data_IF_770994675707
#
_entry.id   IF_770994675707
#
_cell.length_a   1.000
_cell.length_b   1.000
_cell.length_c   1.000
_cell.angle_alpha   90.00
_cell.angle_beta   90.00
_cell.angle_gamma   90.00
#
_symmetry.space_group_name_H-M   'P 1'
#
loop_
_entity.id
_entity.type
_entity.pdbx_description
1 polymer ?
#
# COMPACT_ATOMS: atom_id res chain seq x y z
N UNK A 1 -41.41 61.67 41.57
CA UNK A 1 -40.47 62.53 42.53
C UNK A 1 -39.00 62.17 42.15
N UNK A 2 -38.48 62.93 41.35
CA UNK A 2 -37.62 64.10 41.36
C UNK A 2 -36.59 63.44 42.61
N UNK A 3 -35.11 63.77 42.17
CA UNK A 3 -34.07 64.41 41.41
C UNK A 3 -33.23 63.80 41.72
N UNK A 4 -31.88 64.19 40.90
CA UNK A 4 -30.97 65.54 40.44
C UNK A 4 -29.60 64.86 39.91
N UNK A 5 -29.34 65.21 38.95
CA UNK A 5 -27.99 65.61 38.25
C UNK A 5 -26.76 65.30 38.76
N UNK A 6 -25.70 64.96 38.85
CA UNK A 6 -24.46 65.78 38.49
C UNK A 6 -23.63 65.37 37.07
N UNK A 7 -23.43 66.62 36.33
CA UNK A 7 -22.04 66.21 35.45
C UNK A 7 -20.77 66.00 36.12
N UNK A 8 -19.89 65.62 35.25
CA UNK A 8 -18.51 66.19 35.55
C UNK A 8 -17.90 65.53 33.91
N UNK A 9 -17.41 66.80 33.37
CA UNK A 9 -16.37 66.15 31.92
C UNK A 9 -15.59 65.55 32.23
N UNK A 10 -14.76 64.70 31.74
CA UNK A 10 -13.20 64.16 32.18
C UNK A 10 -12.91 63.35 30.92
N UNK A 11 -12.43 64.63 29.56
CA UNK A 11 -11.51 64.03 28.56
C UNK A 11 -10.42 63.00 29.21
N UNK A 12 -10.30 61.92 28.61
CA UNK A 12 -9.09 61.23 28.72
C UNK A 12 -9.04 59.99 27.12
N UNK A 13 -8.41 60.52 26.30
CA UNK A 13 -8.20 59.72 25.44
C UNK A 13 -8.34 58.46 25.78
N UNK A 14 -8.80 56.86 24.71
CA UNK A 14 -8.99 55.79 24.50
C UNK A 14 -8.05 56.05 23.50
N UNK A 15 -6.62 55.73 23.35
CA UNK A 15 -5.67 55.05 22.51
C UNK A 15 -6.43 53.43 22.71
N UNK A 16 -6.98 52.95 21.61
CA UNK A 16 -7.37 51.92 21.05
C UNK A 16 -5.82 51.43 20.16
N UNK A 17 -5.60 50.38 21.94
CA UNK A 17 -4.38 49.33 20.80
C UNK A 17 -4.80 48.52 19.98
N UNK A 18 -4.72 48.92 18.69
CA UNK A 18 -4.91 47.78 17.89
C UNK A 18 -3.50 46.88 17.90
N UNK A 19 -4.04 45.92 18.65
CA UNK A 19 -3.24 44.83 18.56
C UNK A 19 -3.62 44.34 17.17
N UNK A 20 -2.48 44.48 16.21
CA UNK A 20 -1.87 43.78 15.12
C UNK A 20 -1.83 42.01 15.04
N UNK A 21 -3.26 41.80 14.88
CA UNK A 21 -3.51 40.45 15.19
C UNK A 21 -2.70 39.98 13.87
N UNK A 22 -1.78 40.15 13.48
CA UNK A 22 -1.47 39.69 12.40
C UNK A 22 -1.18 38.43 12.46
N UNK A 23 -2.12 37.26 12.28
CA UNK A 23 -2.09 35.99 12.38
C UNK A 23 -1.06 35.53 10.79
N UNK A 24 0.51 35.35 11.46
CA UNK A 24 0.95 35.25 10.02
C UNK A 24 0.74 33.94 9.78
N UNK A 25 0.22 33.56 9.21
CA UNK A 25 -0.11 32.36 8.01
C UNK A 25 1.15 32.10 8.13
N UNK A 26 2.09 30.77 9.20
CA UNK A 26 3.23 30.22 8.76
C UNK A 26 2.91 29.42 7.37
N UNK A 27 3.65 29.52 6.77
CA UNK A 27 4.10 29.35 5.28
C UNK A 27 3.77 28.12 5.35
N UNK A 28 3.02 27.60 4.40
CA UNK A 28 2.20 26.22 3.95
C UNK A 28 3.12 25.67 3.36
N UNK A 29 3.33 24.93 4.37
CA UNK A 29 4.48 23.71 4.76
C UNK A 29 3.99 22.62 3.26
N UNK A 30 5.47 22.66 3.05
CA UNK A 30 5.66 22.43 1.07
C UNK A 30 5.45 20.69 1.01
N UNK A 31 4.33 20.26 0.35
CA UNK A 31 3.42 18.95 0.18
C UNK A 31 4.29 18.45 -1.09
N UNK A 32 4.40 18.95 -1.66
CA UNK A 32 5.06 18.81 -3.62
C UNK A 32 6.23 19.64 -3.35
N UNK A 33 7.14 18.31 -2.43
CA UNK A 33 8.45 18.03 -3.03
C UNK A 33 9.01 17.39 -4.05
N UNK A 34 10.39 17.75 -4.54
CA UNK A 34 10.41 16.95 -6.04
C UNK A 34 11.00 14.93 -5.63
N UNK A 35 11.54 15.04 -4.48
CA UNK A 35 11.44 13.65 -3.84
C UNK A 35 10.43 13.22 -3.86
N UNK A 36 9.15 13.84 -2.98
CA UNK A 36 7.77 13.31 -2.96
C UNK A 36 7.48 12.79 -4.34
N UNK A 37 7.28 13.63 -5.24
CA UNK A 37 6.81 13.71 -6.70
C UNK A 37 7.57 12.67 -7.43
N UNK A 38 8.99 12.38 -7.17
CA UNK A 38 9.49 11.62 -8.00
C UNK A 38 9.64 9.86 -7.66
N UNK A 39 9.47 9.97 -5.99
CA UNK A 39 8.58 8.49 -5.60
C UNK A 39 7.47 8.42 -5.84
N UNK A 40 6.18 8.82 -5.86
CA UNK A 40 4.83 8.92 -6.25
C UNK A 40 4.59 8.26 -7.85
N UNK A 41 5.36 9.39 -8.77
CA UNK A 41 5.80 8.69 -9.88
C UNK A 41 6.50 7.04 -10.16
N UNK A 42 7.74 7.05 -9.44
CA UNK A 42 8.04 5.60 -9.55
C UNK A 42 7.15 4.36 -9.16
N UNK A 43 6.34 4.80 -7.84
CA UNK A 43 5.12 3.85 -7.56
C UNK A 43 4.22 3.51 -8.39
N UNK A 44 3.87 4.71 -9.50
CA UNK A 44 3.00 4.53 -10.27
C UNK A 44 3.11 3.91 -11.12
N UNK A 45 4.52 3.80 -11.87
CA UNK A 45 4.88 2.97 -12.71
C UNK A 45 5.22 1.96 -12.05
N UNK A 46 5.37 1.44 -11.02
CA UNK A 46 6.04 -0.15 -10.37
C UNK A 46 4.79 -0.63 -9.80
N UNK A 47 3.05 -0.27 -9.77
CA UNK A 47 2.00 -0.25 -9.61
C UNK A 47 1.86 -0.71 -10.86
N UNK A 48 1.76 0.09 -11.88
CA UNK A 48 1.21 -0.17 -13.54
C UNK A 48 1.28 -1.35 -14.01
N UNK A 49 3.10 -1.77 -13.88
CA UNK A 49 3.63 -2.93 -14.30
C UNK A 49 3.05 -4.11 -13.56
N UNK A 50 3.31 -4.11 -12.33
CA UNK A 50 2.80 -5.29 -11.36
C UNK A 50 1.22 -5.48 -11.97
N UNK A 51 0.02 -4.55 -11.67
CA UNK A 51 -1.04 -4.83 -12.14
C UNK A 51 -1.68 -4.98 -13.29
N UNK A 52 -0.58 -4.39 -14.27
CA UNK A 52 -1.03 -4.90 -15.90
C UNK A 52 -0.36 -6.26 -16.37
N UNK A 53 0.82 -6.52 -15.53
CA UNK A 53 1.00 -8.11 -15.82
C UNK A 53 0.33 -9.50 -15.38
N UNK A 54 -0.22 -9.23 -14.16
CA UNK A 54 -1.39 -9.40 -13.22
C UNK A 54 -2.23 -10.00 -14.00
N UNK A 55 -3.31 -8.89 -14.54
CA UNK A 55 -4.09 -8.95 -15.21
C UNK A 55 -3.85 -9.57 -16.86
N UNK A 56 -2.76 -9.28 -17.24
CA UNK A 56 -2.68 -10.01 -18.88
C UNK A 56 -2.07 -11.04 -19.04
N UNK A 57 -1.09 -11.54 -18.22
CA UNK A 57 -0.40 -12.86 -17.59
C UNK A 57 -1.63 -13.83 -18.08
N UNK A 58 -2.71 -14.42 -17.73
CA UNK A 58 -3.44 -15.46 -17.72
C UNK A 58 -3.75 -15.39 -19.27
N UNK A 59 -3.82 -14.08 -19.63
CA UNK A 59 -4.61 -13.94 -21.27
C UNK A 59 -3.34 -14.42 -21.93
N UNK A 60 -2.13 -13.83 -21.91
CA UNK A 60 -0.89 -14.22 -22.51
C UNK A 60 -0.93 -15.61 -22.79
N UNK A 61 -1.06 -16.19 -21.70
CA UNK A 61 -0.80 -17.99 -21.03
C UNK A 61 -1.81 -18.94 -22.30
N UNK A 62 -2.60 -17.57 -22.51
CA UNK A 62 -4.05 -19.32 -22.89
C UNK A 62 -3.55 -18.83 -24.68
N UNK A 63 -3.14 -17.89 -25.11
CA UNK A 63 -3.06 -17.10 -26.57
C UNK A 63 -2.18 -18.56 -26.99
N UNK A 64 -0.57 -18.76 -26.00
CA UNK A 64 0.11 -19.96 -26.25
C UNK A 64 -0.41 -21.37 -25.61
N UNK A 65 -1.42 -21.82 -25.58
CA UNK A 65 -2.09 -23.04 -25.11
C UNK A 65 -2.23 -23.24 -23.54
N UNK A 66 -1.92 -22.67 -22.96
CA UNK A 66 -1.91 -22.87 -21.30
C UNK A 66 -2.97 -23.05 -20.68
N UNK A 67 -3.62 -23.27 -19.70
CA UNK A 67 -4.62 -23.77 -19.02
C UNK A 67 -4.42 -22.52 -18.06
N UNK A 68 -6.27 -22.22 -17.45
CA UNK A 68 -6.23 -21.57 -15.90
C UNK A 68 -5.89 -21.36 -15.08
N UNK A 69 -5.45 -23.09 -14.82
CA UNK A 69 -4.83 -23.63 -13.73
C UNK A 69 -3.27 -22.98 -14.04
N UNK A 70 -2.65 -22.94 -14.83
CA UNK A 70 -1.29 -22.76 -15.13
C UNK A 70 -0.95 -21.11 -14.77
N UNK A 71 -1.86 -20.62 -15.09
CA UNK A 71 -2.14 -18.97 -14.88
C UNK A 71 -2.13 -18.92 -13.91
N UNK A 72 -3.25 -19.30 -12.50
CA UNK A 72 -3.70 -19.54 -11.36
C UNK A 72 -2.10 -20.06 -10.88
N UNK A 73 -1.12 -20.87 -11.25
CA UNK A 73 0.16 -20.89 -10.59
C UNK A 73 0.93 -19.88 -10.78
N UNK A 74 1.18 -19.42 -11.79
CA UNK A 74 1.45 -18.35 -11.99
C UNK A 74 1.31 -16.93 -11.38
N UNK A 75 0.18 -16.73 -10.79
CA UNK A 75 -0.26 -15.95 -10.25
C UNK A 75 0.15 -16.00 -8.47
N UNK A 76 0.26 -17.12 -7.98
CA UNK A 76 0.17 -17.66 -6.76
C UNK A 76 1.40 -17.15 -6.52
N UNK A 77 2.63 -17.80 -7.39
CA UNK A 77 4.42 -17.55 -7.46
C UNK A 77 4.15 -16.43 -7.40
N UNK A 78 3.89 -15.28 -8.22
CA UNK A 78 4.19 -13.72 -8.00
C UNK A 78 3.37 -13.44 -6.67
N UNK A 79 2.55 -13.70 -6.24
CA UNK A 79 1.99 -13.45 -5.03
C UNK A 79 2.84 -13.70 -3.79
N UNK A 80 3.14 -15.12 -3.71
CA UNK A 80 4.59 -15.64 -3.03
C UNK A 80 5.53 -14.90 -2.66
N UNK A 81 6.17 -15.03 -3.51
CA UNK A 81 7.69 -14.08 -3.80
C UNK A 81 7.69 -12.88 -3.30
N UNK A 82 6.15 -12.10 -3.91
CA UNK A 82 6.05 -10.78 -3.49
C UNK A 82 5.69 -11.14 -1.61
N UNK A 83 5.12 -11.48 -1.15
CA UNK A 83 4.53 -11.86 0.24
C UNK A 83 6.35 -12.18 1.05
N UNK A 84 7.09 -13.07 0.69
CA UNK A 84 8.67 -13.62 1.14
C UNK A 84 9.51 -12.30 0.99
N UNK A 85 9.77 -11.55 0.06
CA UNK A 85 10.35 -10.14 -0.12
C UNK A 85 9.93 -9.54 0.66
N UNK A 86 8.69 -9.26 1.24
CA UNK A 86 7.97 -8.07 1.69
C UNK A 86 8.31 -8.08 3.53
N UNK A 87 8.31 -9.34 3.58
CA UNK A 87 9.12 -9.93 5.22
C UNK A 87 9.99 -9.68 5.60
N UNK A 88 11.07 -9.85 4.18
CA UNK A 88 12.31 -9.66 4.08
C UNK A 88 12.66 -8.17 3.81
N UNK A 89 11.99 -7.22 3.25
CA UNK A 89 11.97 -5.55 2.97
C UNK A 89 12.39 -4.80 4.35
N UNK A 90 11.74 -5.24 5.19
CA UNK A 90 11.91 -4.12 6.86
C UNK A 90 13.67 -4.37 7.16
N UNK A 91 14.24 -4.93 7.16
CA UNK A 91 15.72 -5.20 7.75
C UNK A 91 16.93 -4.82 6.63
N UNK A 92 16.17 -4.73 5.17
CA UNK A 92 17.06 -4.27 4.29
C UNK A 92 16.73 -2.79 3.88
N UNK A 93 15.22 -2.00 4.20
CA UNK A 93 15.27 -0.97 4.18
C UNK A 93 16.37 0.14 5.04
N UNK A 94 15.98 -0.67 6.50
CA UNK A 94 15.98 -0.25 7.58
C UNK A 94 18.32 -0.05 7.44
N UNK A 95 18.72 -1.19 6.65
CA UNK A 95 20.03 -1.26 6.57
C UNK A 95 20.79 -0.76 5.58
N UNK A 96 20.12 -0.99 4.27
CA UNK A 96 20.76 -0.47 2.92
C UNK A 96 20.36 0.64 2.93
N UNK A 97 19.43 1.23 3.08
CA UNK A 97 18.07 2.25 3.24
C UNK A 97 17.57 2.20 1.58
N UNK A 98 16.11 3.07 1.73
CA UNK A 98 15.40 3.16 0.58
C UNK A 98 15.23 3.06 -0.74
N UNK A 99 16.48 3.52 -0.93
CA UNK A 99 16.37 3.77 -2.35
C UNK A 99 17.32 3.22 -2.96
N UNK A 100 17.97 2.04 -2.27
CA UNK A 100 18.92 1.04 -3.04
C UNK A 100 18.17 -0.30 -2.76
N UNK A 101 17.11 -0.13 -2.44
CA UNK A 101 16.48 -1.44 -2.30
C UNK A 101 15.07 -1.02 -3.24
N UNK A 102 14.84 0.28 -3.48
CA UNK A 102 14.21 0.45 -4.19
C UNK A 102 14.58 0.59 -5.89
N UNK A 103 16.23 0.74 -6.04
CA UNK A 103 16.81 0.33 -7.17
C UNK A 103 17.13 -1.45 -7.80
N UNK A 104 17.82 -1.92 -6.77
CA UNK A 104 17.33 -3.15 -6.89
C UNK A 104 16.26 -4.02 -7.30
N UNK A 105 15.01 -3.72 -6.55
CA UNK A 105 13.78 -4.14 -6.79
C UNK A 105 12.83 -3.64 -8.27
N UNK A 106 13.57 -2.34 -8.86
CA UNK A 106 13.30 -2.06 -10.00
C UNK A 106 13.81 -2.80 -11.17
N UNK A 107 15.48 -3.30 -10.92
CA UNK A 107 16.37 -4.25 -12.15
C UNK A 107 16.02 -5.38 -11.56
N UNK A 108 15.52 -6.17 -10.60
CA UNK A 108 15.04 -7.25 -10.35
C UNK A 108 13.67 -7.25 -11.00
N UNK A 109 12.56 -6.63 -11.23
CA UNK A 109 11.50 -6.38 -12.29
C UNK A 109 11.43 -6.08 -13.53
N UNK A 110 12.63 -5.45 -14.14
CA UNK A 110 12.81 -5.32 -15.56
C UNK A 110 13.30 -6.42 -15.70
N UNK A 111 14.19 -6.97 -15.26
CA UNK A 111 14.85 -8.82 -15.49
C UNK A 111 13.91 -9.43 -15.77
N UNK A 112 12.92 -9.65 -15.05
CA UNK A 112 11.42 -10.26 -15.25
C UNK A 112 10.84 -10.12 -15.78
N UNK A 113 10.78 -8.70 -16.49
CA UNK A 113 9.56 -8.36 -17.51
C UNK A 113 10.45 -8.46 -18.86
N UNK A 114 11.72 -8.32 -19.21
CA UNK A 114 12.29 -8.91 -20.35
C UNK A 114 12.90 -10.29 -20.45
N UNK A 115 12.43 -11.16 -19.62
CA UNK A 115 13.33 -12.29 -19.80
C UNK A 115 11.96 -13.50 -20.61
N UNK A 116 10.32 -12.86 -20.69
CA UNK A 116 9.61 -13.67 -21.96
C UNK A 116 9.96 -13.09 -22.83
N UNK A 117 10.57 -12.09 -23.21
CA UNK A 117 10.73 -11.75 -24.71
C UNK A 117 11.72 -12.77 -25.43
N UNK A 118 12.39 -13.61 -24.51
CA UNK A 118 13.29 -14.48 -25.02
C UNK A 118 12.76 -16.03 -25.19
N UNK A 119 11.84 -16.22 -24.59
CA UNK A 119 11.38 -17.91 -24.96
C UNK A 119 9.43 -17.45 -25.12
N UNK A 120 9.26 -18.49 -26.10
CA UNK A 120 7.59 -18.92 -25.95
C UNK A 120 7.32 -19.78 -25.35
N UNK A 121 8.33 -20.14 -24.65
CA UNK A 121 7.46 -21.61 -23.87
C UNK A 121 7.35 -20.85 -22.51
N UNK A 122 6.17 -21.42 -22.12
CA UNK A 122 5.60 -21.36 -20.94
C UNK A 122 6.16 -22.00 -19.76
N UNK A 123 6.84 -22.64 -19.29
CA UNK A 123 7.38 -23.35 -18.40
C UNK A 123 8.03 -22.30 -17.80
N UNK A 124 9.17 -21.45 -18.44
CA UNK A 124 10.32 -20.65 -17.56
C UNK A 124 9.56 -19.40 -16.96
N UNK A 125 8.01 -18.96 -17.95
CA UNK A 125 7.26 -18.30 -17.02
C UNK A 125 7.33 -18.31 -15.07
N UNK A 126 7.60 -19.00 -14.68
CA UNK A 126 7.55 -19.31 -13.21
C UNK A 126 9.12 -18.55 -12.38
N UNK A 127 9.99 -18.75 -13.34
CA UNK A 127 11.15 -17.78 -13.11
C UNK A 127 11.23 -16.42 -12.99
N UNK A 128 10.25 -16.04 -13.99
CA UNK A 128 10.47 -14.25 -13.95
C UNK A 128 8.93 -13.94 -13.42
N UNK A 129 8.41 -14.53 -12.87
CA UNK A 129 6.79 -14.74 -12.30
C UNK A 129 7.89 -14.37 -10.72
N UNK A 130 8.65 -15.07 -10.40
CA UNK A 130 9.38 -14.99 -8.89
C UNK A 130 10.37 -13.66 -8.76
N UNK A 131 10.63 -13.41 -10.00
CA UNK A 131 11.51 -12.19 -10.19
C UNK A 131 10.32 -10.70 -9.95
N UNK A 132 9.11 -10.96 -10.83
CA UNK A 132 8.35 -10.03 -11.07
C UNK A 132 7.94 -9.65 -9.65
N UNK A 133 7.21 -10.48 -8.75
CA UNK A 133 7.20 -10.43 -7.21
C UNK A 133 7.78 -9.83 -6.25
N UNK A 134 9.41 -10.24 -6.53
CA UNK A 134 10.05 -10.01 -5.47
C UNK A 134 10.79 -8.27 -5.97
N UNK A 135 10.54 -8.45 -7.39
CA UNK A 135 11.12 -6.91 -7.63
C UNK A 135 9.48 -5.90 -6.91
N UNK A 136 8.68 -6.20 -7.59
CA UNK A 136 7.39 -5.34 -7.31
C UNK A 136 7.42 -5.12 -5.66
N UNK A 137 7.18 -5.79 -4.59
CA UNK A 137 7.45 -6.29 -3.61
C UNK A 137 8.26 -5.44 -2.92
N UNK A 138 9.88 -5.46 -3.10
CA UNK A 138 10.58 -4.23 -3.17
C UNK A 138 11.00 -3.30 -3.04
N UNK A 139 10.03 -2.85 -4.62
CA UNK A 139 9.35 -1.45 -4.65
C UNK A 139 8.53 -0.54 -3.75
N UNK A 140 7.72 -1.85 -4.09
CA UNK A 140 6.40 -0.91 -3.06
C UNK A 140 6.77 -0.95 -1.91
N UNK A 141 7.46 -1.45 -0.75
CA UNK A 141 7.43 -1.75 0.71
C UNK A 141 8.77 -0.47 0.58
N UNK A 142 9.70 -0.47 -0.09
CA UNK A 142 10.39 0.78 -0.20
C UNK A 142 9.81 2.29 -0.53
N UNK A 143 9.11 2.27 -1.54
CA UNK A 143 8.53 3.63 -1.77
C UNK A 143 7.56 4.10 -0.54
N UNK A 144 6.76 3.28 -0.22
CA UNK A 144 5.97 3.57 0.78
C UNK A 144 6.55 4.58 1.89
N UNK A 145 7.96 4.13 2.31
CA UNK A 145 8.57 4.41 3.46
C UNK A 145 9.32 5.75 2.85
N UNK A 146 9.52 5.79 1.74
CA UNK A 146 10.40 6.92 1.06
C UNK A 146 9.10 7.95 0.92
N UNK A 147 8.36 7.77 0.72
CA UNK A 147 7.07 9.14 0.15
C UNK A 147 6.68 9.32 1.50
N UNK A 148 6.22 8.04 2.85
CA UNK A 148 6.80 8.82 4.34
C UNK A 148 7.36 9.69 4.59
N UNK A 149 8.98 9.31 4.44
CA UNK A 149 9.99 10.01 4.62
C UNK A 149 10.26 11.20 4.35
N UNK A 150 9.98 11.71 2.99
CA UNK A 150 9.62 12.92 2.50
C UNK A 150 8.80 13.81 2.84
N UNK A 151 7.28 13.49 3.68
CA UNK A 151 6.68 14.20 4.01
C UNK A 151 6.53 14.94 5.19
N UNK A 152 6.21 16.03 5.37
CA UNK A 152 5.85 16.84 7.30
C UNK A 152 5.15 16.22 7.89
N UNK A 153 5.25 16.26 9.21
CA UNK A 153 4.74 15.21 9.89
C UNK A 153 3.52 15.65 10.04
N UNK A 154 2.53 17.04 10.01
CA UNK A 154 1.71 17.79 10.06
C UNK A 154 0.64 17.28 8.73
N UNK A 155 1.13 17.61 7.59
CA UNK A 155 0.16 16.34 6.54
C UNK A 155 0.78 15.42 5.81
N UNK A 156 1.28 14.98 6.96
CA UNK A 156 1.28 13.07 6.49
C UNK A 156 0.16 12.36 5.98
N UNK A 157 -1.26 12.74 6.61
CA UNK A 157 -2.48 12.41 5.89
C UNK A 157 -2.68 12.67 4.50
N UNK A 158 -2.22 13.73 4.81
CA UNK A 158 -2.61 14.31 3.08
C UNK A 158 -1.77 13.46 2.44
N UNK A 159 -0.40 13.63 2.17
CA UNK A 159 0.53 13.29 1.14
C UNK A 159 0.43 11.51 0.85
N UNK A 160 -0.06 10.93 2.13
CA UNK A 160 -0.17 9.58 1.69
C UNK A 160 -1.82 9.39 1.57
N UNK A 161 -2.23 10.25 1.69
CA UNK A 161 -3.87 10.20 0.33
C UNK A 161 -3.94 10.40 -1.08
N UNK A 162 -2.64 11.10 -1.27
CA UNK A 162 -2.09 11.46 -2.58
C UNK A 162 -1.36 10.66 -3.24
N UNK A 163 -0.36 9.66 -2.64
CA UNK A 163 0.25 8.44 -2.92
C UNK A 163 -0.53 7.45 -3.01
N UNK A 164 -1.76 7.50 -2.23
CA UNK A 164 -2.74 6.15 -2.24
C UNK A 164 -3.47 6.47 -3.70
N UNK A 165 -4.02 7.64 -3.75
CA UNK A 165 -4.81 8.05 -5.35
C UNK A 165 -3.56 7.44 -6.81
N UNK A 166 -2.10 7.65 -6.82
CA UNK A 166 -0.88 7.33 -7.18
C UNK A 166 -1.59 5.79 -7.57
N UNK A 167 -1.57 5.07 -6.55
CA UNK A 167 -2.10 3.34 -6.59
C UNK A 167 -3.05 3.14 -7.32
N UNK A 168 -4.30 3.70 -6.67
CA UNK A 168 -5.79 3.64 -7.36
C UNK A 168 -5.66 4.07 -8.78
N UNK A 169 -5.15 5.09 -9.07
CA UNK A 169 -4.72 5.24 -11.02
C UNK A 169 -4.16 4.08 -11.63
N UNK A 170 -3.10 3.31 -10.73
CA UNK A 170 -1.77 2.34 -11.28
C UNK A 170 -2.82 1.04 -11.67
N UNK A 171 -3.73 0.55 -10.46
CA UNK A 171 -4.55 -0.49 -10.81
C UNK A 171 -5.23 -0.54 -12.01
N UNK A 172 -5.83 0.83 -12.46
CA UNK A 172 -7.04 0.76 -13.68
C UNK A 172 -6.09 0.90 -15.07
N UNK A 173 -4.69 2.05 -14.74
CA UNK A 173 -4.56 2.05 -16.29
C UNK A 173 -3.28 1.32 -16.57
N UNK A 174 -2.97 0.36 -15.02
CA UNK A 174 -1.98 -0.50 -15.59
C UNK A 174 -2.83 -1.95 -16.31
N UNK A 175 -3.86 -2.65 -15.73
CA UNK A 175 -4.65 -3.66 -16.74
C UNK A 175 -4.67 -3.00 -17.80
N UNK A 176 -5.48 -2.09 -17.94
CA UNK A 176 -5.82 -1.30 -19.11
C UNK A 176 -5.28 -1.44 -20.27
N UNK A 177 -3.97 -0.87 -20.05
CA UNK A 177 -2.69 -0.73 -21.23
C UNK A 177 -2.19 -2.14 -21.40
N UNK A 178 -1.62 -2.73 -20.19
CA UNK A 178 -1.38 -4.36 -20.87
C UNK A 178 -2.45 -5.54 -21.26
N UNK A 179 -3.95 -5.50 -20.94
CA UNK A 179 -4.50 -5.83 -22.13
C UNK A 179 -4.79 -5.56 -23.49
N UNK A 180 -4.36 -4.34 -23.33
CA UNK A 180 -4.68 -3.58 -24.98
C UNK A 180 -3.26 -4.07 -25.66
N UNK A 181 -1.71 -4.23 -24.96
CA UNK A 181 -0.81 -4.81 -25.39
C UNK A 181 -0.78 -5.92 -25.90
N UNK A 182 -1.49 -6.87 -24.97
CA UNK A 182 -1.44 -8.29 -24.93
C UNK A 182 -2.69 -8.63 -26.32
N UNK A 183 -3.47 -7.47 -26.35
CA UNK A 183 -4.24 -7.47 -27.91
C UNK A 183 -3.69 -7.45 -29.05
N UNK A 184 -2.55 -6.78 -28.92
CA UNK A 184 -1.85 -6.47 -30.52
C UNK A 184 -1.10 -8.00 -30.93
N UNK A 185 -0.21 -8.04 -32.51
CA UNK A 185 0.06 -8.76 -32.97
C UNK A 185 1.88 -8.25 -32.93
N UNK A 186 3.09 -8.62 -32.57
CA UNK A 186 2.90 -9.82 -31.61
C UNK A 186 2.47 -9.41 -30.33
N UNK A 187 1.93 -10.65 -29.19
CA UNK A 187 1.26 -10.48 -27.80
C UNK A 187 3.06 -10.00 -27.15
N UNK A 188 4.12 -10.12 -27.54
CA UNK A 188 5.26 -10.01 -26.39
C UNK A 188 5.10 -7.98 -26.38
N UNK A 189 3.98 -7.23 -27.03
CA UNK A 189 4.62 -5.78 -27.04
C UNK A 189 4.23 -5.99 -25.83
N UNK A 190 3.32 -6.54 -25.23
CA UNK A 190 3.05 -6.63 -23.40
C UNK A 190 4.16 -6.26 -22.80
N UNK A 191 5.22 -7.16 -22.61
CA UNK A 191 6.99 -7.08 -22.08
C UNK A 191 7.53 -6.11 -22.26
N UNK A 192 7.67 -5.57 -23.85
CA UNK A 192 8.26 -4.43 -24.09
C UNK A 192 7.37 -3.08 -23.47
N UNK A 193 6.20 -3.08 -23.83
CA UNK A 193 5.50 -1.86 -23.04
C UNK A 193 6.05 -1.66 -21.00
N UNK A 194 5.57 -2.61 -20.58
CA UNK A 194 5.58 -3.12 -19.38
C UNK A 194 6.82 -2.60 -19.04
N UNK A 195 8.05 -2.96 -19.64
CA UNK A 195 9.73 -2.67 -19.23
C UNK A 195 9.81 -1.31 -19.81
N UNK A 196 9.30 -0.78 -20.05
CA UNK A 196 9.67 0.72 -20.66
C UNK A 196 9.16 1.53 -19.42
N UNK A 197 7.68 1.15 -19.09
CA UNK A 197 7.32 2.06 -17.71
C UNK A 197 8.15 1.34 -16.61
N UNK A 198 8.61 0.21 -16.54
CA UNK A 198 9.63 0.16 -15.37
C UNK A 198 10.69 0.62 -15.64
N UNK A 199 11.36 1.12 -16.68
CA UNK A 199 12.73 1.98 -16.66
C UNK A 199 12.37 3.33 -16.33
N UNK A 200 11.09 4.11 -16.74
CA UNK A 200 11.09 5.15 -16.37
C UNK A 200 10.62 5.03 -14.68
N UNK A 201 10.23 4.23 -14.10
CA UNK A 201 10.39 3.82 -12.59
C UNK A 201 11.39 4.18 -11.97
N UNK A 202 12.42 3.26 -12.67
CA UNK A 202 14.04 2.79 -11.97
C UNK A 202 15.22 4.40 -12.42
N UNK A 203 14.41 5.05 -13.71
CA UNK A 203 14.96 6.51 -13.91
C UNK A 203 14.27 7.75 -12.45
N UNK A 204 13.56 7.61 -12.65
CA UNK A 204 13.09 8.60 -11.51
C UNK A 204 13.55 8.14 -9.86
N UNK A 205 13.97 6.73 -9.77
CA UNK A 205 14.61 6.73 -8.36
C UNK A 205 15.93 7.01 -8.60
N UNK A 206 16.13 6.65 -9.78
CA UNK A 206 17.81 6.88 -9.85
C UNK A 206 18.52 8.41 -9.96
N UNK A 207 17.15 9.47 -10.10
CA UNK A 207 17.04 10.56 -10.13
C UNK A 207 17.00 11.03 -8.35
N UNK A 208 16.30 10.30 -7.45
CA UNK A 208 16.05 10.70 -6.33
C UNK A 208 17.05 10.50 -5.33
N UNK A 209 17.82 11.31 -4.90
CA UNK A 209 19.10 11.17 -4.17
C UNK A 209 18.89 11.42 -2.22
N UNK A 210 17.63 12.18 -1.82
CA UNK A 210 17.75 12.19 -0.81
C UNK A 210 18.11 11.86 0.67
N UNK A 211 18.27 10.41 0.24
CA UNK A 211 19.44 10.03 1.52
C UNK A 211 20.94 10.30 1.66
N UNK A 212 21.24 10.44 0.18
CA UNK A 212 22.80 11.39 0.05
C UNK A 212 23.05 12.68 0.60
N UNK A 213 21.49 13.40 0.30
CA UNK A 213 21.25 14.62 -0.10
C UNK A 213 20.19 15.24 0.91
N UNK A 214 20.01 15.28 2.08
CA UNK A 214 18.69 15.39 3.25
C UNK A 214 18.28 16.95 2.96
N UNK A 215 19.35 17.95 2.88
CA UNK A 215 18.95 19.04 1.86
C UNK A 215 17.99 19.46 1.02
N UNK A 216 17.91 18.24 0.38
CA UNK A 216 16.72 18.66 -0.88
C UNK A 216 15.43 17.89 -0.26
N UNK A 217 15.46 17.65 0.93
CA UNK A 217 13.95 17.61 1.27
C UNK A 217 13.62 18.94 2.27
N UNK A 218 12.25 18.96 2.26
CA UNK A 218 12.00 20.08 3.34
C UNK A 218 11.88 20.36 4.37
N UNK A 219 12.30 20.98 5.08
CA UNK A 219 12.84 21.23 6.78
C UNK A 219 12.08 20.36 7.83
N UNK A 220 11.13 20.08 7.32
CA UNK A 220 9.66 19.68 8.57
C UNK A 220 9.45 18.42 7.82
N UNK A 221 10.42 17.73 7.08
CA UNK A 221 10.41 16.28 6.38
C UNK A 221 10.72 15.23 7.77
N UNK A 222 10.13 14.11 8.00
CA UNK A 222 10.13 13.43 8.65
C UNK A 222 11.21 12.51 8.66
N UNK A 223 11.97 12.68 7.22
CA UNK A 223 13.35 11.93 7.66
C UNK A 223 14.37 13.10 8.01
N UNK A 224 14.14 14.20 7.86
CA UNK A 224 15.02 15.60 8.15
C UNK A 224 15.12 15.61 9.53
N UNK A 225 14.02 15.78 10.11
CA UNK A 225 14.02 15.52 11.34
C UNK A 225 14.58 14.44 12.37
N UNK A 226 14.20 13.60 12.02
CA UNK A 226 14.93 12.10 12.67
C UNK A 226 16.47 12.46 12.25
N UNK A 227 17.00 12.49 11.35
CA UNK A 227 18.21 12.32 11.17
C UNK A 227 19.18 13.97 12.21
N UNK A 228 18.04 14.80 12.04
CA UNK A 228 18.66 16.29 13.38
C UNK A 228 18.24 15.74 14.49
N UNK A 229 17.46 14.36 15.34
CA UNK A 229 17.68 13.98 16.05
C UNK A 229 18.47 13.18 16.88
N UNK A 230 18.65 12.31 16.02
CA UNK A 230 19.94 11.18 15.85
C UNK A 230 21.30 11.89 16.36
N UNK A 231 21.65 13.26 15.60
CA UNK A 231 22.70 13.99 15.56
C UNK A 231 23.11 14.80 16.98
N UNK A 232 22.06 15.24 17.42
CA UNK A 232 21.61 15.68 18.95
C UNK A 232 21.35 14.66 19.91
N UNK A 233 21.31 13.80 19.91
CA UNK A 233 21.32 12.27 20.65
C UNK A 233 23.04 11.91 20.76
N UNK A 234 23.59 11.83 19.69
CA UNK A 234 24.76 11.35 19.61
C UNK A 234 26.09 12.42 19.80
N UNK A 235 25.18 13.49 19.59
CA UNK A 235 26.55 14.93 20.59
C UNK A 235 26.12 14.74 21.99
N UNK A 236 25.45 14.82 22.38
CA UNK A 236 24.97 14.34 23.83
C UNK A 236 25.29 13.31 24.75
N UNK A 237 25.35 11.93 23.99
CA UNK A 237 25.98 10.89 24.39
C UNK A 237 27.95 10.71 24.23
N UNK A 238 28.37 11.53 23.17
CA UNK A 238 29.28 11.79 22.89
C UNK A 238 29.96 13.13 24.07
N UNK A 239 29.31 13.64 24.36
CA UNK A 239 29.54 15.07 25.58
C UNK A 239 29.74 14.26 26.81
N UNK A 240 28.35 13.70 27.63
CA UNK A 240 28.58 12.31 28.37
C UNK A 240 29.97 12.15 28.67
N UNK A 241 30.08 10.88 27.71
CA UNK A 241 31.35 10.13 27.92
C UNK A 241 32.50 10.79 27.95
N UNK A 242 32.53 12.14 27.14
CA UNK A 242 33.84 12.91 27.45
C UNK A 242 33.66 13.48 29.07
N UNK A 243 32.75 14.17 29.09
CA UNK A 243 32.44 14.42 30.50
C UNK A 243 33.18 13.26 32.02
N UNK A 244 32.54 11.41 31.08
CA UNK A 244 33.10 10.96 31.86
C UNK A 244 34.49 10.25 32.19
N UNK A 245 34.66 10.82 31.18
CA UNK A 245 36.27 10.39 31.31
C UNK A 245 37.61 11.59 31.44
N UNK A 246 37.02 12.77 31.47
CA UNK A 246 37.39 14.14 32.25
C UNK A 246 37.27 13.82 33.55
N UNK A 247 36.48 13.89 34.05
CA UNK A 247 36.21 13.47 35.74
C UNK A 247 37.00 12.05 36.08
N UNK A 248 37.30 11.16 35.05
CA UNK A 248 37.80 9.76 35.50
C UNK A 248 39.51 10.18 35.77
N UNK A 249 39.57 11.36 34.71
CA UNK A 249 41.36 11.78 35.07
C UNK A 249 41.30 12.58 35.81
N UNK A 250 40.40 13.24 36.40
CA UNK A 250 40.72 14.07 37.35
C UNK A 250 40.53 13.06 38.61
N UNK A 251 39.98 12.73 39.30
CA UNK A 251 40.07 11.25 40.20
C UNK A 251 41.33 10.56 40.19
N UNK A 252 42.23 10.49 39.21
CA UNK A 252 43.46 9.36 39.18
C UNK A 252 44.45 10.20 40.31
N UNK A 253 43.92 11.58 40.86
CA UNK A 253 44.86 11.87 41.48
C UNK A 253 44.79 12.06 42.73
N UNK A 254 43.53 11.27 43.69
CA UNK A 254 43.99 10.76 45.04
C UNK A 254 43.18 9.73 45.32
N UNK A 255 43.73 8.67 45.34
CA UNK A 255 43.76 7.28 45.77
C UNK A 255 44.03 7.11 47.01
N UNK A 256 42.76 6.61 47.80
CA UNK A 256 43.28 5.72 48.97
C UNK A 256 41.73 5.17 49.58
N UNK A 257 41.49 4.17 48.98
CA UNK A 257 40.61 2.89 49.40
C UNK A 257 39.17 3.10 50.41
N UNK A 258 37.99 2.81 49.10
CA UNK A 258 37.36 2.10 50.12
C UNK A 258 36.36 1.03 49.06
N UNK A 259 36.07 -0.06 48.99
CA UNK A 259 35.24 -0.99 48.73
C UNK A 259 33.90 -0.80 49.03
N UNK A 260 33.25 -1.03 47.72
CA UNK A 260 32.01 -0.69 47.74
C UNK A 260 31.76 -1.05 45.97
N UNK A 261 31.56 -1.49 45.35
CA UNK A 261 31.25 -2.40 43.99
C UNK A 261 31.04 -3.17 43.56
N UNK A 262 29.31 -3.00 44.53
CA UNK A 262 28.82 -4.93 43.62
C UNK A 262 26.97 -4.15 43.20
N UNK A 263 26.88 -2.94 43.32
CA UNK A 263 25.42 -2.79 42.89
C UNK A 263 25.12 -1.70 41.38
N UNK A 264 26.18 -1.46 40.87
CA UNK A 264 26.03 -0.79 39.51
C UNK A 264 26.10 -2.00 38.35
N UNK A 265 26.50 -2.66 38.85
CA UNK A 265 26.75 -4.16 37.06
C UNK A 265 25.24 -4.32 37.01
N UNK A 266 24.99 -4.61 38.13
CA UNK A 266 23.15 -5.20 37.49
C UNK A 266 22.11 -4.45 37.13
N UNK A 267 22.28 -3.06 37.43
CA UNK A 267 21.07 -1.63 36.09
C UNK A 267 21.81 -1.79 34.70
N UNK A 268 22.93 -2.29 34.50
CA UNK A 268 23.53 -1.83 33.04
C UNK A 268 22.78 -3.25 32.16
N UNK A 269 22.45 -4.23 32.80
CA UNK A 269 21.93 -5.60 31.97
C UNK A 269 20.20 -5.29 31.62
N UNK A 270 19.80 -4.40 31.80
CA UNK A 270 17.98 -4.58 31.67
C UNK A 270 17.98 -3.62 30.70
N UNK A 271 19.10 -2.57 30.13
CA UNK A 271 18.73 -2.08 28.99
C UNK A 271 18.47 -2.00 27.59
N UNK A 272 19.55 -3.59 27.38
CA UNK A 272 19.30 -4.21 25.73
C UNK A 272 18.25 -4.35 25.55
N UNK A 273 18.11 -3.66 24.07
CA UNK A 273 16.67 -4.15 24.29
C UNK A 273 16.69 -6.02 23.19
N UNK A 274 15.73 -6.37 24.05
CA UNK A 274 15.69 -7.91 23.56
C UNK A 274 15.66 -8.21 22.03
N UNK A 275 16.48 -8.50 21.70
CA UNK A 275 16.11 -8.60 20.13
C UNK A 275 14.80 -9.82 19.85
N UNK A 276 13.86 -8.61 19.63
CA UNK A 276 13.09 -9.47 19.14
C UNK A 276 12.47 -10.18 18.39
N UNK A 277 12.37 -11.38 18.13
CA UNK A 277 11.78 -12.22 16.99
C UNK A 277 11.33 -12.19 15.67
N UNK A 278 11.81 -12.14 14.32
CA UNK A 278 11.20 -12.03 13.43
C UNK A 278 9.60 -12.27 13.37
N UNK A 279 9.45 -12.84 13.80
CA UNK A 279 7.81 -13.61 13.97
C UNK A 279 7.31 -12.12 15.28
N UNK A 280 8.02 -11.99 16.63
CA UNK A 280 7.05 -11.02 17.31
C UNK A 280 7.03 -9.75 16.55
N UNK A 281 8.11 -9.45 15.56
CA UNK A 281 7.85 -8.03 15.18
C UNK A 281 6.72 -7.99 13.86
N UNK A 282 6.07 -9.06 13.40
CA UNK A 282 5.16 -9.19 12.23
C UNK A 282 3.78 -9.50 12.90
N UNK A 283 3.89 -10.34 13.87
CA UNK A 283 2.51 -11.03 14.22
C UNK A 283 1.86 -9.44 15.34
N UNK A 284 0.61 -9.04 14.97
CA UNK A 284 0.04 -8.02 15.83
C UNK A 284 -1.10 -8.41 15.80
N UNK A 285 -1.12 -8.97 17.03
CA UNK A 285 -2.87 -9.64 17.51
C UNK A 285 -3.30 -9.02 17.31
N UNK A 286 -3.76 -7.16 17.86
CA UNK A 286 -4.40 -6.64 18.13
C UNK A 286 -5.05 -5.60 16.29
N UNK A 287 -4.38 -6.12 15.13
CA UNK A 287 -4.20 -5.93 14.10
C UNK A 287 -5.37 -6.77 12.93
N UNK A 288 -5.61 -8.51 14.22
CA UNK A 288 -6.37 -9.39 13.38
C UNK A 288 -7.38 -8.96 12.94
N UNK A 289 -8.39 -8.22 13.49
CA UNK A 289 -10.13 -7.67 13.26
C UNK A 289 -10.03 -7.62 11.58
N UNK A 290 -9.21 -6.01 11.90
CA UNK A 290 -8.98 -5.89 9.90
C UNK A 290 -8.34 -6.68 8.98
N UNK A 291 -7.14 -7.81 9.87
CA UNK A 291 -6.72 -8.51 8.81
C UNK A 291 -7.38 -9.91 8.29
N UNK A 292 -8.20 -10.44 9.49
CA UNK A 292 -8.92 -11.86 9.27
C UNK A 292 -9.88 -11.60 8.27
N UNK A 293 -10.82 -10.51 7.93
CA UNK A 293 -11.95 -10.20 7.24
C UNK A 293 -10.98 -10.01 5.09
N UNK A 294 -10.35 -9.51 5.93
CA UNK A 294 -9.28 -9.27 4.52
C UNK A 294 -8.63 -10.44 4.06
N UNK A 295 -8.29 -11.35 4.51
CA UNK A 295 -7.63 -12.73 4.33
C UNK A 295 -8.94 -13.78 3.24
N UNK A 296 -10.03 -13.27 3.92
CA UNK A 296 -11.39 -14.12 3.20
C UNK A 296 -11.96 -13.31 1.90
N UNK A 297 -11.52 -12.22 1.86
CA UNK A 297 -12.34 -11.17 0.74
C UNK A 297 -11.11 -11.46 0.04
N UNK A 298 -9.77 -11.11 -0.03
CA UNK A 298 -8.64 -11.22 -0.37
C UNK A 298 -8.58 -12.58 -2.01
N UNK A 299 -9.50 -13.86 -1.97
CA UNK A 299 -9.63 -14.83 -2.79
C UNK A 299 -10.65 -14.13 -3.91
N UNK A 300 -11.38 -13.04 -4.01
CA UNK A 300 -12.53 -12.53 -4.44
C UNK A 300 -11.69 -10.66 -4.71
N UNK A 301 -10.72 -10.46 -4.34
CA UNK A 301 -9.67 -9.41 -5.31
C UNK A 301 -8.66 -10.16 -6.18
N UNK A 302 -8.38 -11.34 -5.79
CA UNK A 302 -7.24 -12.12 -6.70
C UNK A 302 -7.93 -12.21 -8.08
N UNK A 303 -9.36 -13.46 -8.16
CA UNK A 303 -10.08 -13.36 -8.82
C UNK A 303 -10.26 -11.99 -10.02
N UNK A 304 -10.60 -10.97 -9.28
CA UNK A 304 -10.75 -9.78 -10.64
C UNK A 304 -9.53 -9.22 -11.06
N UNK A 305 -8.55 -9.15 -10.07
CA UNK A 305 -6.97 -8.66 -10.59
C UNK A 305 -6.81 -9.72 -11.72
N UNK A 306 -6.40 -11.36 -11.59
CA UNK A 306 -5.82 -12.24 -12.65
C UNK A 306 -6.46 -12.88 -13.30
N UNK A 307 -8.28 -12.96 -13.57
CA UNK A 307 -8.91 -13.46 -13.84
C UNK A 307 -9.84 -12.86 -14.93
N UNK A 308 -10.28 -11.83 -14.29
CA UNK A 308 -11.45 -10.96 -15.33
C UNK A 308 -11.06 -10.69 -16.55
N UNK A 309 -9.96 -10.45 -17.19
CA UNK A 309 -9.05 -10.04 -18.10
C UNK A 309 -9.36 -11.21 -19.21
N UNK A 310 -9.09 -12.20 -18.95
CA UNK A 310 -9.35 -13.86 -19.54
C UNK A 310 -10.57 -14.15 -19.53
N UNK A 311 -11.28 -13.68 -18.17
CA UNK A 311 -13.00 -14.23 -18.17
C UNK A 311 -13.50 -13.38 -19.81
N UNK A 312 -13.09 -12.16 -20.22
CA UNK A 312 -13.78 -10.99 -20.95
C UNK A 312 -13.09 -11.66 -22.31
N UNK A 313 -11.73 -12.13 -22.51
CA UNK A 313 -11.61 -12.28 -23.96
C UNK A 313 -12.21 -13.63 -24.10
N UNK A 314 -12.49 -14.92 -23.22
CA UNK A 314 -12.87 -15.82 -23.03
C UNK A 314 -14.39 -15.71 -23.99
N UNK A 315 -15.15 -15.13 -23.22
CA UNK A 315 -16.47 -14.37 -23.94
C UNK A 315 -16.26 -13.56 -25.07
N UNK A 316 -15.06 -13.17 -25.78
CA UNK A 316 -15.02 -12.21 -26.97
C UNK A 316 -15.47 -10.80 -26.73
N UNK A 317 -15.60 -10.12 -25.24
CA UNK A 317 -15.48 -8.65 -24.82
C UNK A 317 -14.64 -8.23 -25.78
N UNK A 318 -14.92 -6.95 -26.58
CA UNK A 318 -14.39 -6.09 -27.33
C UNK A 318 -12.85 -5.63 -26.77
N UNK A 319 -13.25 -5.26 -25.58
CA UNK A 319 -12.28 -4.61 -24.65
C UNK A 319 -12.21 -4.95 -23.42
N UNK A 320 -12.03 -6.29 -22.55
CA UNK A 320 -12.09 -6.43 -21.64
C UNK A 320 -11.27 -5.42 -20.16
N UNK A 321 -9.61 -4.67 -20.98
CA UNK A 321 -9.26 -3.66 -20.51
C UNK A 321 -10.44 -2.35 -19.64
N UNK A 322 -11.28 -2.21 -20.25
CA UNK A 322 -11.95 -1.23 -20.55
C UNK A 322 -13.12 -1.62 -18.70
N UNK A 323 -13.08 -2.45 -18.28
CA UNK A 323 -13.54 -3.12 -16.43
C UNK A 323 -12.57 -2.27 -15.90
N UNK A 324 -11.82 -2.69 -15.85
CA UNK A 324 -10.56 -2.25 -14.61
C UNK A 324 -10.52 -0.31 -14.88
N UNK A 325 -10.68 0.16 -16.34
CA UNK A 325 -11.09 1.38 -16.04
C UNK A 325 -11.95 2.57 -15.81
N UNK A 326 -13.17 1.37 -15.97
CA UNK A 326 -14.22 2.12 -15.33
C UNK A 326 -14.63 1.51 -13.34
N UNK A 327 -13.80 0.74 -13.43
CA UNK A 327 -13.82 0.32 -11.97
C UNK A 327 -13.21 0.96 -11.20
N UNK A 328 -11.93 1.38 -11.59
CA UNK A 328 -11.33 2.54 -10.99
C UNK A 328 -11.81 4.02 -10.98
N UNK A 329 -12.33 4.45 -12.10
CA UNK A 329 -13.12 5.60 -12.01
C UNK A 329 -13.71 5.79 -10.86
N UNK A 330 -14.80 4.71 -10.93
CA UNK A 330 -16.15 4.69 -9.83
C UNK A 330 -15.47 4.69 -8.33
N UNK A 331 -14.32 3.28 -8.52
CA UNK A 331 -13.56 3.18 -6.94
C UNK A 331 -12.61 4.72 -6.56
N UNK A 332 -12.12 5.94 -7.30
CA UNK A 332 -12.01 7.34 -7.21
C UNK A 332 -12.67 7.89 -6.83
N UNK A 333 -14.04 7.95 -7.63
CA UNK A 333 -15.20 8.51 -7.41
C UNK A 333 -15.56 8.24 -6.13
N UNK A 334 -15.99 7.38 -5.21
CA UNK A 334 -16.23 7.05 -4.08
C UNK A 334 -14.83 6.76 -2.65
N UNK A 335 -14.16 7.08 -2.80
CA UNK A 335 -12.92 7.19 -2.30
C UNK A 335 -12.91 8.57 -1.70
N UNK A 336 -12.94 9.74 -2.47
CA UNK A 336 -13.15 10.71 -2.95
C UNK A 336 -14.14 11.41 -1.67
N UNK A 337 -15.26 11.16 -1.98
CA UNK A 337 -16.71 11.01 -1.08
C UNK A 337 -16.17 9.76 0.47
N UNK A 338 -15.82 8.43 0.51
CA UNK A 338 -15.94 7.84 1.25
C UNK A 338 -15.05 8.14 3.06
N UNK A 339 -14.40 8.73 2.99
CA UNK A 339 -13.62 9.70 3.72
C UNK A 339 -14.74 10.12 5.29
N UNK A 340 -14.89 11.08 4.58
CA UNK A 340 -16.15 11.50 5.77
C UNK A 340 -17.40 10.70 6.10
N UNK A 341 -17.72 9.74 4.91
CA UNK A 341 -18.76 8.61 5.69
C UNK A 341 -17.70 7.61 6.52
N UNK A 342 -17.12 7.32 6.27
CA UNK A 342 -16.05 6.26 7.18
C UNK A 342 -15.66 6.64 8.38
N UNK A 343 -16.10 8.09 8.88
CA UNK A 343 -15.76 8.75 9.91
C UNK A 343 -17.06 8.69 10.87
N UNK A 344 -18.29 8.90 10.30
CA UNK A 344 -19.64 8.38 10.62
C UNK A 344 -20.45 7.34 11.26
N UNK A 345 -19.67 6.29 10.51
CA UNK A 345 -20.65 5.21 10.90
C UNK A 345 -19.76 4.04 10.85
N UNK A 346 -20.16 2.88 11.90
CA UNK A 346 -19.43 2.01 12.22
C UNK A 346 -18.95 0.68 11.10
N UNK A 347 -17.89 0.69 11.10
CA UNK A 347 -17.19 -0.28 10.19
C UNK A 347 -17.77 -1.43 9.82
N UNK A 348 -18.84 -1.91 10.66
CA UNK A 348 -19.60 -2.96 10.71
C UNK A 348 -20.91 -2.80 9.56
N UNK A 349 -21.34 -1.60 9.85
CA UNK A 349 -22.71 -1.16 9.26
C UNK A 349 -21.73 -1.02 7.38
N UNK A 350 -20.95 0.04 7.54
CA UNK A 350 -20.62 0.01 5.78
C UNK A 350 -20.10 -1.16 5.03
N UNK A 351 -19.58 -2.12 6.21
CA UNK A 351 -18.43 -3.30 5.34
C UNK A 351 -19.89 -3.78 4.31
N UNK A 352 -21.23 -4.25 4.57
CA UNK A 352 -21.75 -5.21 4.39
C UNK A 352 -22.43 -4.29 2.73
N UNK A 353 -22.48 -3.21 3.14
CA UNK A 353 -23.26 -1.93 1.77
C UNK A 353 -21.99 -1.85 0.83
N UNK A 354 -20.74 -2.39 0.93
CA UNK A 354 -19.85 -2.25 -0.05
C UNK A 354 -19.83 -3.40 -0.45
N UNK A 355 -19.71 -4.56 0.57
CA UNK A 355 -19.86 -6.26 -0.20
C UNK A 355 -20.67 -6.71 -1.31
N UNK A 356 -21.99 -6.04 -1.01
CA UNK A 356 -23.39 -6.25 -2.14
C UNK A 356 -23.00 -5.48 -3.20
N UNK A 357 -22.52 -4.34 -3.43
CA UNK A 357 -21.50 -3.75 -4.68
C UNK A 357 -20.87 -4.71 -5.15
N UNK A 358 -20.19 -5.45 -4.46
CA UNK A 358 -18.91 -6.56 -5.11
C UNK A 358 -19.76 -8.03 -5.50
N UNK A 359 -21.16 -8.57 -4.67
CA UNK A 359 -21.62 -9.52 -5.24
C UNK A 359 -22.74 -8.56 -6.31
N UNK A 360 -23.12 -7.70 -6.17
CA UNK A 360 -23.77 -7.63 -7.54
C UNK A 360 -23.19 -7.60 -8.75
N UNK A 361 -21.96 -6.90 -8.78
CA UNK A 361 -21.17 -6.95 -9.95
C UNK A 361 -20.29 -8.62 -10.38
N UNK A 362 -20.36 -9.31 -9.41
CA UNK A 362 -20.25 -10.95 -9.65
C UNK A 362 -21.43 -11.67 -10.32
N UNK A 363 -22.28 -10.98 -9.60
CA UNK A 363 -23.69 -11.79 -10.34
C UNK A 363 -23.51 -11.23 -11.83
N UNK A 364 -24.03 -9.85 -12.19
CA UNK A 364 -23.45 -9.10 -13.28
C UNK A 364 -22.44 -9.85 -14.40
N UNK A 365 -21.38 -10.41 -13.84
CA UNK A 365 -19.97 -10.93 -14.75
C UNK A 365 -20.88 -12.55 -14.98
N UNK A 366 -21.45 -13.37 -13.88
CA UNK A 366 -21.86 -14.72 -14.43
C UNK A 366 -22.91 -14.19 -15.55
N UNK A 367 -24.15 -13.36 -15.43
CA UNK A 367 -25.13 -13.31 -16.02
C UNK A 367 -24.40 -13.22 -17.89
N UNK A 368 -23.29 -12.58 -18.07
CA UNK A 368 -22.03 -12.20 -19.05
C UNK A 368 -22.12 -13.30 -19.73
N UNK A 369 -21.66 -14.17 -19.00
CA UNK A 369 -21.40 -16.11 -19.60
C UNK A 369 -22.78 -17.11 -19.37
N UNK A 370 -23.85 -16.40 -19.16
CA UNK A 370 -24.96 -17.49 -19.19
C UNK A 370 -26.11 -16.63 -19.66
N UNK A 371 -27.18 -15.78 -19.51
CA UNK A 371 -28.12 -15.68 -19.82
C UNK A 371 -27.67 -14.61 -21.33
N UNK A 372 -26.58 -13.88 -21.39
CA UNK A 372 -25.94 -12.93 -21.97
C UNK A 372 -25.34 -13.35 -23.05
N UNK A 373 -25.02 -14.73 -23.12
CA UNK A 373 -24.08 -14.86 -23.76
C UNK A 373 -24.28 -15.06 -25.70
N UNK A 374 -23.49 -14.56 -26.14
CA UNK A 374 -23.45 -14.14 -27.96
C UNK A 374 -24.63 -12.73 -28.02
N UNK A 375 -25.06 -12.39 -26.94
CA UNK A 375 -25.95 -11.00 -26.67
C UNK A 375 -25.16 -9.56 -26.96
N UNK A 376 -25.92 -8.72 -27.61
CA UNK A 376 -25.24 -7.59 -28.07
C UNK A 376 -25.16 -6.71 -26.63
N UNK A 377 -25.97 -7.20 -25.54
CA UNK A 377 -25.91 -6.53 -24.44
C UNK A 377 -24.81 -6.64 -23.44
N UNK A 378 -24.21 -8.02 -23.90
CA UNK A 378 -23.68 -8.53 -22.77
C UNK A 378 -21.95 -8.01 -22.17
N UNK A 379 -21.38 -7.06 -23.25
CA UNK A 379 -20.45 -6.19 -23.31
C UNK A 379 -20.41 -5.06 -22.52
N UNK A 380 -22.03 -4.42 -22.89
CA UNK A 380 -22.49 -3.52 -22.12
C UNK A 380 -22.60 -3.54 -20.30
N UNK A 381 -22.95 -4.86 -19.88
CA UNK A 381 -23.35 -5.73 -18.52
C UNK A 381 -21.57 -5.62 -18.00
N UNK A 382 -20.95 -6.34 -19.19
CA UNK A 382 -19.36 -6.38 -18.33
C UNK A 382 -18.68 -4.94 -18.32
N UNK A 383 -19.14 -4.33 -19.17
CA UNK A 383 -18.71 -2.62 -18.30
C UNK A 383 -19.31 -2.00 -17.40
N UNK A 384 -20.48 -2.40 -16.56
CA UNK A 384 -21.05 -2.28 -16.30
C UNK A 384 -21.02 -2.52 -14.69
N UNK A 385 -20.55 -3.78 -14.57
CA UNK A 385 -19.84 -4.89 -13.71
C UNK A 385 -18.80 -3.67 -13.08
N UNK A 386 -17.73 -3.21 -13.88
CA UNK A 386 -16.73 -3.10 -13.71
C UNK A 386 -16.81 -1.50 -12.50
N UNK A 387 -18.03 -0.79 -13.49
CA UNK A 387 -18.40 0.57 -12.32
C UNK A 387 -19.14 -0.02 -10.98
N UNK A 388 -19.52 -0.97 -11.22
CA UNK A 388 -20.39 -1.69 -10.09
C UNK A 388 -19.82 -2.45 -8.88
N UNK A 389 -18.00 -3.00 -9.27
CA UNK A 389 -17.31 -3.29 -8.40
C UNK A 389 -16.75 -2.32 -8.00
N UNK A 390 -16.25 -1.32 -8.47
CA UNK A 390 -15.50 0.15 -7.93
C UNK A 390 -15.57 0.35 -6.54
N UNK A 391 -17.05 0.96 -5.90
CA UNK A 391 -17.12 0.81 -4.08
C UNK A 391 -16.93 0.00 -3.38
N UNK A 392 -16.68 -1.43 -4.09
CA UNK A 392 -16.38 -2.79 -3.42
C UNK A 392 -14.97 -2.53 -2.95
N UNK A 393 -14.06 -2.63 -3.84
CA UNK A 393 -12.82 -2.16 -3.62
C UNK A 393 -12.59 -1.25 -2.86
N UNK A 394 -13.04 -0.01 -3.23
CA UNK A 394 -12.80 1.55 -2.76
C UNK A 394 -13.26 1.52 -1.48
N UNK A 395 -14.35 0.87 -0.97
CA UNK A 395 -14.19 1.04 0.34
C UNK A 395 -13.75 -0.05 1.01
N UNK A 396 -13.79 -1.07 1.24
CA UNK A 396 -13.44 -3.00 1.74
C UNK A 396 -12.36 -2.88 1.85
N UNK A 397 -11.15 -2.21 1.25
CA UNK A 397 -9.72 -2.56 1.44
C UNK A 397 -9.45 -1.34 2.63
N UNK A 398 -9.34 -0.43 2.23
CA UNK A 398 -9.31 0.78 3.24
C UNK A 398 -10.06 0.74 4.65
N UNK A 399 -11.18 0.28 4.59
CA UNK A 399 -11.65 0.13 5.95
C UNK A 399 -11.16 -1.15 6.78
N UNK A 400 -11.10 -2.62 5.93
CA UNK A 400 -10.69 -3.13 6.72
C UNK A 400 -8.66 -2.55 7.52
N UNK A 401 -8.03 -2.32 6.78
CA UNK A 401 -7.27 -1.57 6.99
C UNK A 401 -7.11 -0.44 8.01
N UNK A 402 -7.77 0.64 7.80
CA UNK A 402 -8.27 1.24 9.66
C UNK A 402 -8.65 0.70 10.58
N UNK A 403 -9.25 0.00 10.33
CA UNK A 403 -9.74 -1.37 11.49
C UNK A 403 -8.33 -1.79 12.39
N UNK A 404 -7.41 -2.41 11.39
CA UNK A 404 -6.01 -2.96 11.69
C UNK A 404 -4.95 -2.35 12.32
N UNK A 405 -5.55 -0.98 11.86
CA UNK A 405 -4.43 0.20 12.06
C UNK A 405 -4.80 0.61 13.73
N UNK A 406 -5.97 1.06 13.63
CA UNK A 406 -6.92 1.95 15.09
C UNK A 406 -6.81 0.93 15.81
N UNK A 407 -6.78 -0.46 15.77
CA UNK A 407 -6.66 -0.99 16.95
C UNK A 407 -5.38 -1.42 17.34
N UNK A 408 -4.47 -0.97 16.89
CA UNK A 408 -3.19 -1.53 17.41
C UNK A 408 -2.17 -0.17 18.14
N UNK A 409 -1.98 -0.31 19.15
CA UNK A 409 -0.37 0.98 19.56
C UNK A 409 0.25 1.45 18.39
N UNK A 410 0.50 2.77 18.86
CA UNK A 410 1.08 3.98 17.58
C UNK A 410 2.53 3.60 17.28
N UNK A 411 3.17 2.62 17.92
CA UNK A 411 4.47 1.77 18.31
C UNK A 411 4.23 0.81 17.33
N UNK A 412 3.38 0.28 16.81
CA UNK A 412 3.80 -1.28 15.90
C UNK A 412 2.26 -0.57 14.62
N UNK A 413 2.03 0.27 13.98
CA UNK A 413 1.72 0.38 13.20
C UNK A 413 2.01 -0.33 11.83
N UNK A 414 3.52 -0.08 11.84
CA UNK A 414 3.94 -0.49 11.32
C UNK A 414 3.99 -2.22 10.38
N UNK A 415 3.64 -3.32 12.01
CA UNK A 415 3.52 -4.20 11.84
C UNK A 415 2.13 -4.46 11.58
N UNK A 416 1.45 -3.92 11.92
CA UNK A 416 0.08 -4.01 11.66
C UNK A 416 -0.48 -3.80 9.92
N UNK A 417 0.00 -2.99 9.60
CA UNK A 417 -0.18 -2.80 8.31
C UNK A 417 1.16 -3.64 7.61
N UNK A 418 1.79 -4.24 7.92
CA UNK A 418 2.67 -5.59 7.12
C UNK A 418 2.07 -6.76 7.31
N UNK A 419 1.38 -7.37 8.82
CA UNK A 419 0.24 -7.83 8.58
C UNK A 419 -0.58 -7.79 7.56
N UNK A 420 -1.22 -7.01 7.58
CA UNK A 420 -2.66 -6.59 6.69
C UNK A 420 -2.48 -7.15 5.11
N UNK A 421 -0.83 -5.98 4.92
CA UNK A 421 -0.60 -6.57 3.34
C UNK A 421 -0.32 -7.90 2.96
N UNK A 422 0.34 -8.70 4.41
CA UNK A 422 0.46 -10.18 4.35
C UNK A 422 -0.79 -10.93 3.79
N UNK A 423 -1.73 -10.91 4.59
CA UNK A 423 -2.76 -11.41 4.04
C UNK A 423 -3.22 -10.68 3.09
N UNK A 424 -3.38 -10.24 2.68
CA UNK A 424 -4.09 -9.48 0.86
C UNK A 424 -2.72 -10.84 0.10
N UNK A 425 -1.53 -10.96 0.07
CA UNK A 425 -0.63 -11.20 -0.83
C UNK A 425 -0.98 -12.78 -0.56
N UNK A 426 -0.74 -13.54 0.63
CA UNK A 426 -1.57 -14.50 0.42
C UNK A 426 -2.86 -15.34 0.28
N UNK A 427 -3.88 -14.34 0.71
CA UNK A 427 -5.23 -14.86 0.63
C UNK A 427 -5.63 -14.73 -1.11
N UNK A 428 -4.71 -13.24 -2.34
CA UNK A 428 -4.69 -13.28 -3.32
C UNK A 428 -4.13 -14.56 -3.84
N UNK A 429 -2.67 -14.86 -3.33
CA UNK A 429 -2.16 -15.69 -4.50
C UNK A 429 -2.36 -17.10 -4.23
N UNK A 430 -2.95 -18.07 -3.00
CA UNK A 430 -3.51 -18.83 -2.73
C UNK A 430 -4.74 -19.56 -3.18
N UNK A 431 -5.71 -18.22 -3.31
CA UNK A 431 -6.86 -18.68 -4.19
C UNK A 431 -6.75 -18.50 -5.62
N UNK A 432 -5.95 -17.87 -6.32
CA UNK A 432 -5.43 -18.25 -7.64
C UNK A 432 -5.60 -19.19 -8.28
N UNK A 433 -4.61 -20.45 -7.54
CA UNK A 433 -4.38 -21.55 -7.85
C UNK A 433 -5.73 -22.68 -7.82
N UNK A 434 -6.73 -22.47 -7.02
CA UNK A 434 -7.62 -22.50 -6.32
C UNK A 434 -9.18 -22.00 -8.02
N UNK A 435 -8.88 -20.96 -8.31
CA UNK A 435 -9.80 -20.29 -8.92
C UNK A 435 -8.87 -20.92 -10.36
N UNK A 436 -8.15 -20.51 -10.31
CA UNK A 436 -7.33 -21.83 -11.96
C UNK A 436 -8.17 -23.20 -12.28
N UNK A 437 -8.27 -24.73 -10.85
CA UNK A 437 -8.38 -25.49 -11.06
C UNK A 437 -9.74 -25.44 -11.09
N UNK A 438 -10.69 -24.62 -10.34
CA UNK A 438 -12.04 -24.59 -10.38
C UNK A 438 -13.21 -23.99 -11.83
N UNK A 439 -11.92 -22.84 -12.79
CA UNK A 439 -12.23 -22.64 -13.62
C UNK A 439 -12.07 -24.16 -14.82
N UNK A 440 -11.25 -24.29 -14.56
CA UNK A 440 -10.76 -25.81 -16.06
C UNK A 440 -11.49 -26.88 -16.03
N UNK A 441 -12.35 -27.13 -14.33
CA UNK A 441 -13.24 -28.00 -14.25
C UNK A 441 -14.23 -28.14 -14.70
N UNK A 442 -14.94 -26.97 -14.01
CA UNK A 442 -16.17 -26.23 -14.10
C UNK A 442 -17.02 -24.92 -14.72
N UNK A 443 -15.87 -24.26 -15.21
CA UNK A 443 -15.90 -22.77 -15.95
C UNK A 443 -16.06 -21.65 -15.00
N UNK A 444 -15.73 -20.47 -15.46
CA UNK A 444 -15.70 -19.14 -15.02
C UNK A 444 -17.45 -19.06 -14.04
N UNK A 445 -18.17 -19.31 -14.13
CA UNK A 445 -19.73 -19.48 -13.78
C UNK A 445 -19.30 -19.76 -12.49
N UNK A 446 -19.19 -20.96 -12.06
CA UNK A 446 -18.72 -21.70 -11.40
C UNK A 446 -17.70 -21.13 -9.86
N UNK A 447 -16.91 -20.60 -10.91
CA UNK A 447 -15.42 -19.70 -10.22
C UNK A 447 -16.05 -18.46 -9.41
N UNK A 448 -16.96 -18.01 -10.04
CA UNK A 448 -17.50 -16.66 -9.62
C UNK A 448 -18.64 -17.13 -8.55
N UNK A 449 -19.27 -17.90 -8.73
CA UNK A 449 -20.12 -18.52 -7.35
C UNK A 449 -19.53 -18.94 -6.07
N UNK A 450 -18.14 -19.25 -6.11
CA UNK A 450 -17.05 -19.26 -5.03
C UNK A 450 -16.99 -18.22 -5.12
N UNK A 451 -16.10 -17.19 -5.61
CA UNK A 451 -15.58 -15.98 -5.34
C UNK A 451 -17.00 -15.20 -4.38
N UNK A 452 -18.12 -15.01 -5.05
CA UNK A 452 -19.62 -14.31 -4.15
C UNK A 452 -19.35 -15.23 -2.94
N UNK A 453 -18.85 -16.78 -2.55
CA UNK A 453 -19.16 -17.21 -1.29
C UNK A 453 -17.91 -16.40 -0.36
N UNK A 454 -16.87 -16.45 -0.84
CA UNK A 454 -15.66 -15.48 -0.24
C UNK A 454 -16.20 -13.91 0.29
N UNK A 455 -16.65 -13.76 -0.56
CA UNK A 455 -17.18 -12.34 -0.27
C UNK A 455 -18.24 -12.26 0.87
N UNK A 456 -19.44 -12.91 0.75
CA UNK A 456 -20.20 -13.31 2.00
C UNK A 456 -19.46 -13.66 3.16
N UNK A 457 -18.38 -14.87 2.83
CA UNK A 457 -17.86 -15.36 4.43
C UNK A 457 -17.16 -14.27 5.32
N UNK A 458 -16.41 -13.20 4.01
CA UNK A 458 -15.63 -12.08 5.19
C UNK A 458 -16.71 -11.37 5.86
N UNK A 459 -18.12 -11.27 5.81
CA UNK A 459 -19.01 -10.53 6.08
C UNK A 459 -19.01 -11.45 7.67
N UNK A 460 -19.23 -12.12 7.69
CA UNK A 460 -19.44 -12.98 9.02
C UNK A 460 -18.38 -13.01 9.78
N UNK A 461 -17.10 -13.14 8.83
CA UNK A 461 -15.66 -13.31 9.71
C UNK A 461 -15.66 -11.75 10.35
N UNK A 462 -15.72 -10.32 9.79
CA UNK A 462 -15.42 -9.17 10.19
C UNK A 462 -16.80 -9.31 11.52
N UNK A 463 -18.18 -9.68 11.04
CA UNK A 463 -18.95 -9.61 12.26
C UNK A 463 -18.48 -10.10 13.68
N UNK A 464 -17.88 -11.25 13.56
CA UNK A 464 -17.18 -12.43 14.85
C UNK A 464 -16.05 -11.32 15.72
N UNK A 465 -15.16 -11.14 14.66
CA UNK A 465 -14.34 -10.21 15.18
C UNK A 465 -13.97 -8.87 14.98
N UNK A 466 -14.69 -8.13 14.44
CA UNK A 466 -14.76 -6.52 14.92
C UNK A 466 -15.33 -5.92 16.00
N UNK A 467 -14.32 -4.97 16.76
CA UNK A 467 -14.50 -4.35 18.06
C UNK A 467 -16.38 -4.30 18.42
N UNK A 468 -16.76 -4.39 18.96
CA UNK A 468 -18.23 -4.17 19.76
C UNK A 468 -18.05 -2.79 19.99
N UNK A 469 -18.94 -1.54 19.37
CA UNK A 469 -18.66 -0.99 19.41
C UNK A 469 -19.59 -0.73 21.12
N UNK A 470 -18.99 -0.12 22.04
CA UNK A 470 -19.34 0.10 23.48
C UNK A 470 -20.08 1.14 23.46
#
# INVERSE_FOLDING_TARGET
>A
MQISRNRYDGHMGKRASKTDDSRRESPREQLWSTTFVLVVISTLCCFMVGQGLNSSTSVYVALYGGTAAYAGVLAAVFSGAAAVVRLLSGPLIDGRGRRIVMLVGFAVLIVGTVGPLFTRDVAPFVVFRILQGAGFSAVTTASATAAADALPASRMGEGIGYYGLGQALSMSVGPALALALVSTDPPENLFIGVTAIAVVGLAMIFLCRYEKHPETLPEEAVYRRRLEEEKSEAARTGAAEALEATGRAGAAGTAESSETTTSTAQSRMEGQPRRESIASRIFEKHALPGTLPTLVIAPAFGFVIFFVGLYGTSLGVGNAGLFYTLSAVSMVIVRLKSGAFMDRFAPIKILPVALAFGVVAFAMLIACGTVLDGSPARDAVFYLAGIVYGPCIGIVNPLNQAVAVKNTPPERWGAANALFQLALDVGIGGACVIWGLVNDSFGFPVTICCVICCAVASYFVARAVYPKES
#
